data_IF_248317260012
#
_entry.id   IF_248317260012
#
_cell.length_a   1.000
_cell.length_b   1.000
_cell.length_c   1.000
_cell.angle_alpha   90.00
_cell.angle_beta   90.00
_cell.angle_gamma   90.00
#
_symmetry.space_group_name_H-M   'P 1'
#
loop_
_entity.id
_entity.type
_entity.pdbx_description
1 polymer ?
#
# COMPACT_ATOMS: atom_id res chain seq x y z
N UNK A 1 1.69 -6.22 6.11
CA UNK A 1 2.72 -5.78 4.92
C UNK A 1 4.28 -5.31 5.64
N UNK A 2 5.41 -6.07 5.40
CA UNK A 2 6.25 -5.77 5.95
C UNK A 2 7.33 -4.48 5.53
N UNK A 3 7.82 -3.69 5.69
CA UNK A 3 8.36 -2.57 4.92
C UNK A 3 9.61 -2.64 5.62
N UNK A 4 11.09 -2.20 5.19
CA UNK A 4 12.34 -1.91 5.74
C UNK A 4 12.43 -0.18 5.94
N UNK A 5 11.54 0.69 5.06
CA UNK A 5 11.08 1.96 5.09
C UNK A 5 9.76 2.22 5.76
N UNK A 6 9.27 1.57 6.61
CA UNK A 6 7.99 1.60 7.00
C UNK A 6 7.84 3.55 6.70
N UNK A 7 8.20 4.41 7.26
CA UNK A 7 7.71 6.06 7.26
C UNK A 7 7.42 6.28 5.74
N UNK A 8 8.24 5.93 4.19
CA UNK A 8 8.03 5.85 3.24
C UNK A 8 6.84 5.40 2.32
N UNK A 9 6.46 3.89 2.97
CA UNK A 9 5.31 3.33 2.86
C UNK A 9 4.01 3.64 3.47
N UNK A 10 3.49 4.41 4.70
CA UNK A 10 2.54 5.28 5.31
C UNK A 10 2.36 6.54 4.16
N UNK A 11 3.62 7.57 3.95
CA UNK A 11 3.15 8.23 3.13
C UNK A 11 2.91 7.79 2.01
N UNK A 12 3.07 6.49 1.10
CA UNK A 12 2.78 6.36 -0.01
C UNK A 12 1.24 5.65 0.14
N UNK A 13 0.60 5.13 1.25
CA UNK A 13 -0.39 4.59 1.25
C UNK A 13 -1.70 6.04 2.04
N UNK A 14 -1.12 6.76 2.70
CA UNK A 14 -1.87 7.92 2.78
C UNK A 14 -2.19 9.08 2.11
N UNK A 15 -0.96 9.49 1.38
CA UNK A 15 -1.12 10.82 0.84
C UNK A 15 -0.91 10.12 -0.66
N UNK A 16 -0.35 9.46 -1.21
CA UNK A 16 -0.33 8.66 -2.27
C UNK A 16 -1.87 8.17 -2.96
N UNK A 17 -2.16 6.73 -2.07
CA UNK A 17 -3.58 6.41 -2.00
C UNK A 17 -4.68 7.02 -2.00
N UNK A 18 -4.27 8.00 -0.33
CA UNK A 18 -5.39 8.70 -0.04
C UNK A 18 -6.10 7.61 1.13
N UNK A 19 -5.36 6.51 1.83
CA UNK A 19 -6.28 5.93 2.92
C UNK A 19 -5.94 6.42 3.79
N UNK A 20 -6.83 6.22 4.65
CA UNK A 20 -7.23 7.00 6.22
C UNK A 20 -6.67 6.22 7.48
N UNK A 21 -6.14 6.62 7.97
CA UNK A 21 -5.13 5.81 9.48
C UNK A 21 -6.59 5.98 10.40
N UNK A 22 -6.15 4.38 11.00
CA UNK A 22 -6.75 3.97 11.65
C UNK A 22 -6.57 4.03 12.63
N UNK A 23 -5.37 2.99 12.88
CA UNK A 23 -4.79 2.74 14.43
C UNK A 23 -2.75 3.57 14.16
N UNK A 24 -2.68 3.92 14.45
CA UNK A 24 -1.12 4.11 15.07
C UNK A 24 -0.37 3.36 15.91
N UNK A 25 0.99 2.37 15.42
CA UNK A 25 1.81 1.91 16.58
C UNK A 25 3.34 2.36 17.01
N UNK A 26 3.84 1.72 17.60
CA UNK A 26 5.46 2.23 17.35
C UNK A 26 6.25 1.61 16.28
N UNK A 27 5.71 0.66 16.03
CA UNK A 27 6.55 0.02 14.72
C UNK A 27 5.17 -0.33 13.42
N UNK A 28 4.07 0.15 13.98
CA UNK A 28 3.29 -0.56 13.03
C UNK A 28 1.87 0.59 13.10
N UNK A 29 1.47 0.63 11.15
CA UNK A 29 0.69 1.53 11.04
C UNK A 29 -1.06 0.94 9.94
N UNK A 30 -1.91 1.07 10.83
CA UNK A 30 -3.34 0.19 9.84
C UNK A 30 -3.57 1.25 9.47
N UNK A 31 -4.15 1.02 8.26
CA UNK A 31 -4.97 1.88 7.69
C UNK A 31 -6.41 1.08 7.51
N UNK A 32 -7.55 1.70 7.03
CA UNK A 32 -9.05 1.38 6.62
C UNK A 32 -8.88 1.55 5.25
N UNK A 33 -9.16 0.44 4.51
CA UNK A 33 -9.13 0.50 3.20
C UNK A 33 -10.72 -0.32 2.62
N UNK A 34 -11.76 -0.61 3.46
CA UNK A 34 -12.86 -0.47 3.11
C UNK A 34 -13.49 -0.68 4.91
N UNK A 35 -15.62 -0.80 4.89
CA UNK A 35 -15.62 -1.09 5.90
C UNK A 35 -15.58 -2.66 6.28
N UNK A 36 -14.85 -2.51 7.68
CA UNK A 36 -14.61 -4.15 8.18
C UNK A 36 -13.09 -4.57 8.07
N UNK A 37 -12.78 -3.75 6.90
CA UNK A 37 -11.63 -4.04 6.01
C UNK A 37 -10.25 -3.46 6.02
N UNK A 38 -9.32 -4.33 6.96
CA UNK A 38 -7.70 -3.05 7.64
C UNK A 38 -6.69 -3.63 6.45
N UNK A 39 -5.51 -2.56 6.76
CA UNK A 39 -4.40 -3.14 5.42
C UNK A 39 -3.12 -2.65 7.08
N UNK A 40 -2.40 -3.33 8.04
CA UNK A 40 -1.81 -3.14 8.64
C UNK A 40 0.13 -2.88 8.06
N UNK A 41 0.65 -2.06 8.09
CA UNK A 41 2.12 -1.87 7.42
C UNK A 41 2.69 -2.36 9.16
N UNK A 42 4.15 -2.59 8.53
CA UNK A 42 4.89 -3.00 10.14
C UNK A 42 6.35 -2.94 9.08
N UNK A 43 7.18 -2.33 10.45
CA UNK A 43 8.60 -2.12 10.04
C UNK A 43 8.76 -3.96 10.23
N UNK A 44 9.58 -4.33 9.11
CA UNK A 44 10.69 -5.33 9.71
C UNK A 44 11.42 -5.38 10.57
N UNK A 45 11.61 -4.47 10.85
CA UNK A 45 13.29 -4.84 12.07
C UNK A 45 12.31 -5.24 13.56
N UNK A 46 11.35 -4.85 13.26
CA UNK A 46 10.33 -4.93 14.79
C UNK A 46 9.55 -6.68 14.11
N UNK A 47 9.85 -7.01 13.60
CA UNK A 47 9.19 -8.51 13.19
C UNK A 47 9.81 -9.71 13.06
N UNK A 48 8.87 -11.00 13.08
CA UNK A 48 10.30 -12.12 13.03
C UNK A 48 10.45 -12.41 11.25
N UNK A 49 10.07 -11.79 10.66
CA UNK A 49 10.04 -11.55 9.04
C UNK A 49 11.03 -10.89 8.82
N UNK A 50 12.13 -11.47 7.66
CA UNK A 50 12.99 -10.46 6.79
C UNK A 50 12.62 -9.75 5.49
N UNK A 51 13.42 -9.05 5.03
CA UNK A 51 12.85 -8.04 3.95
C UNK A 51 13.43 -9.30 2.92
N UNK A 52 13.83 -10.01 2.85
CA UNK A 52 14.81 -11.10 1.70
C UNK A 52 13.80 -12.09 1.63
N UNK A 53 12.75 -12.25 2.17
CA UNK A 53 11.63 -13.06 2.23
C UNK A 53 11.39 -12.74 0.60
N UNK A 54 10.69 -13.83 0.25
CA UNK A 54 10.25 -13.89 -1.16
C UNK A 54 8.27 -13.12 -0.67
N UNK A 55 8.37 -12.31 -1.76
CA UNK A 55 6.71 -11.44 -1.39
C UNK A 55 6.31 -12.55 -2.20
N UNK A 56 5.44 -12.83 -1.60
CA UNK A 56 4.64 -14.18 -1.82
C UNK A 56 2.95 -13.45 -1.98
N UNK A 57 2.61 -12.44 -1.48
CA UNK A 57 1.42 -11.78 -1.50
C UNK A 57 0.79 -10.40 -2.14
N UNK A 58 -0.05 -9.84 -2.54
CA UNK A 58 -0.60 -8.93 -3.63
C UNK A 58 -1.97 -8.62 -3.26
N UNK A 59 -1.66 -7.21 -2.70
CA UNK A 59 -3.34 -6.70 -2.14
C UNK A 59 -4.35 -6.17 -3.34
N UNK A 60 -5.52 -6.65 -4.01
CA UNK A 60 -5.98 -5.78 -4.76
C UNK A 60 -7.18 -5.20 -4.59
N UNK A 61 -7.23 -3.80 -4.99
CA UNK A 61 -8.58 -2.76 -4.39
C UNK A 61 -9.11 -2.67 -5.82
N UNK A 62 -10.34 -3.20 -5.99
CA UNK A 62 -11.48 -2.77 -6.47
C UNK A 62 -12.19 -1.59 -6.63
N UNK A 63 -12.03 -1.34 -7.69
CA UNK A 63 -12.46 -0.07 -8.08
C UNK A 63 -13.31 0.37 -9.46
N UNK A 64 -14.23 0.89 -9.41
CA UNK A 64 -15.00 1.28 -10.81
C UNK A 64 -13.93 2.51 -11.68
N UNK A 65 -13.18 3.34 -10.77
CA UNK A 65 -12.14 4.13 -11.05
C UNK A 65 -11.36 3.93 -11.75
N UNK A 66 -10.52 2.60 -12.86
CA UNK A 66 -9.51 2.05 -12.71
C UNK A 66 -8.93 3.03 -14.07
N UNK A 67 -8.91 3.80 -14.71
CA UNK A 67 -8.34 4.61 -15.53
C UNK A 67 -8.46 5.81 -14.84
N UNK A 68 -9.10 6.70 -14.18
CA UNK A 68 -8.41 7.62 -13.54
C UNK A 68 -7.32 6.88 -12.03
N UNK A 69 -7.46 6.01 -11.67
CA UNK A 69 -6.43 5.65 -10.62
C UNK A 69 -4.82 5.32 -11.67
N UNK A 70 -5.05 4.64 -13.16
CA UNK A 70 -4.21 4.78 -13.67
C UNK A 70 -3.44 6.21 -14.22
N UNK A 71 -4.45 7.11 -14.56
CA UNK A 71 -3.73 8.47 -15.19
C UNK A 71 -3.15 8.85 -13.93
N UNK A 72 -3.97 8.90 -12.32
CA UNK A 72 -2.83 9.98 -11.58
C UNK A 72 -2.07 9.25 -11.05
N UNK A 73 -1.67 8.03 -11.14
CA UNK A 73 -0.63 7.23 -11.00
C UNK A 73 0.72 7.50 -11.56
N UNK A 74 0.11 7.58 -12.89
CA UNK A 74 1.24 7.44 -13.52
C UNK A 74 1.41 9.00 -13.43
N UNK A 75 0.81 10.47 -13.31
CA UNK A 75 1.18 11.69 -13.10
C UNK A 75 1.84 11.93 -11.66
N UNK A 76 1.63 10.85 -10.46
CA UNK A 76 2.59 10.77 -9.67
C UNK A 76 3.92 9.97 -9.64
N UNK A 77 4.15 9.43 -10.64
CA UNK A 77 5.33 8.89 -11.33
C UNK A 77 5.56 7.50 -9.72
N UNK A 78 4.09 6.76 -10.22
CA UNK A 78 4.18 5.94 -9.01
C UNK A 78 5.04 4.01 -10.56
N UNK A 79 5.78 3.57 -10.10
CA UNK A 79 6.39 2.69 -10.80
C UNK A 79 5.49 1.62 -10.91
N UNK A 80 4.58 1.27 -12.05
CA UNK A 80 3.34 0.14 -12.41
C UNK A 80 4.13 -0.99 -13.50
N UNK A 81 4.32 -1.77 -12.63
CA UNK A 81 4.78 -3.26 -13.53
C UNK A 81 3.88 -3.72 -14.53
N UNK A 82 2.77 -3.41 -14.80
CA UNK A 82 1.50 -3.98 -15.98
C UNK A 82 1.08 -2.39 -16.33
N UNK A 83 0.79 -2.28 -18.19
CA UNK A 83 0.25 -1.41 -18.35
C UNK A 83 -1.64 -1.85 -18.51
N UNK A 84 -1.76 -0.64 -18.43
CA UNK A 84 -3.53 -0.32 -18.65
C UNK A 84 -3.86 -1.15 -19.80
N UNK A 85 -4.59 -2.15 -20.25
CA UNK A 85 -5.28 -2.42 -21.48
C UNK A 85 -6.92 -2.04 -21.45
N UNK A 86 -7.63 -1.24 -21.13
CA UNK A 86 -9.05 -1.28 -21.32
C UNK A 86 -9.55 -2.26 -22.46
N UNK A 87 -11.08 -2.88 -22.02
CA UNK A 87 -11.48 -3.77 -23.17
C UNK A 87 -12.53 -3.00 -23.84
#
# INVERSE_FOLDING_TARGET
YYYQDLPRAVTFYEETLGLTRHLTAEHAVTFRVAEGAFLTLMDVAHSQHSAAEAKSVAVAFLTNELAGWWDYLLAAEVPIKYTYKPR
#
